data_IF_265196133025
#
_entry.id   IF_265196133025
#
_cell.length_a   1.000
_cell.length_b   1.000
_cell.length_c   1.000
_cell.angle_alpha   90.00
_cell.angle_beta   90.00
_cell.angle_gamma   90.00
#
_symmetry.space_group_name_H-M   'P 1'
#
loop_
_entity.id
_entity.type
_entity.pdbx_description
1 polymer ?
#
# COMPACT_ATOMS: atom_id res chain seq x y z
N UNK A 1 8.35 11.48 -5.44
CA UNK A 1 7.99 10.39 -6.26
C UNK A 1 7.29 9.63 -5.04
N UNK A 2 5.70 9.55 -5.29
CA UNK A 2 4.42 9.37 -4.55
C UNK A 2 4.37 7.65 -4.38
N UNK A 3 4.04 7.19 -3.43
CA UNK A 3 4.19 5.54 -3.12
C UNK A 3 2.67 5.47 -2.99
N UNK A 4 2.02 3.96 -3.05
CA UNK A 4 0.78 3.46 -2.94
C UNK A 4 1.34 2.72 -2.80
N UNK A 5 0.09 1.85 -1.69
CA UNK A 5 0.16 0.43 -1.41
C UNK A 5 -1.47 0.09 -1.68
N UNK A 6 -1.14 -1.58 -2.25
CA UNK A 6 -2.46 -1.96 -2.52
C UNK A 6 -3.23 -2.25 -1.29
N UNK A 7 -4.60 -2.03 -1.09
CA UNK A 7 -5.67 -2.38 0.07
C UNK A 7 -6.13 -3.72 -0.70
N UNK A 8 -6.48 -4.43 0.20
CA UNK A 8 -7.00 -6.05 -0.41
C UNK A 8 -7.95 -6.65 0.64
N UNK A 9 -9.40 -7.05 0.08
CA UNK A 9 -10.30 -7.48 0.96
C UNK A 9 -10.00 -8.25 2.08
N UNK A 10 -10.31 -8.22 3.30
CA UNK A 10 -9.97 -9.12 4.45
C UNK A 10 -10.88 -10.23 4.03
N UNK A 11 -10.32 -11.58 4.40
CA UNK A 11 -10.50 -12.91 3.83
C UNK A 11 -10.27 -14.00 5.36
N UNK A 12 -10.79 -14.93 5.14
CA UNK A 12 -10.63 -15.98 6.52
C UNK A 12 -9.24 -16.32 6.92
N UNK A 13 -8.66 -16.54 5.61
CA UNK A 13 -6.50 -16.43 6.37
C UNK A 13 -6.28 -15.36 7.04
N UNK A 14 -6.84 -14.32 7.02
CA UNK A 14 -6.23 -12.74 7.33
C UNK A 14 -6.50 -13.10 8.92
N UNK A 15 -7.33 -13.90 9.57
CA UNK A 15 -7.40 -14.06 10.95
C UNK A 15 -6.59 -14.65 11.42
N UNK A 16 -5.87 -15.82 10.84
CA UNK A 16 -4.61 -16.34 11.53
C UNK A 16 -3.73 -15.63 10.92
N UNK A 17 -3.58 -15.05 10.08
CA UNK A 17 -2.27 -14.03 9.60
C UNK A 17 -1.76 -12.87 10.68
N UNK A 18 -0.78 -13.06 11.23
CA UNK A 18 -0.02 -11.67 12.29
C UNK A 18 0.27 -10.81 11.44
N UNK A 19 -0.03 -9.79 11.88
CA UNK A 19 0.72 -8.39 11.28
C UNK A 19 2.02 -8.99 11.50
N UNK A 20 2.68 -8.02 10.31
CA UNK A 20 4.45 -8.05 10.10
C UNK A 20 4.63 -6.69 9.83
N UNK A 21 6.30 -6.44 9.71
CA UNK A 21 6.50 -5.05 9.00
C UNK A 21 5.68 -4.97 7.68
N UNK A 22 5.52 -5.79 6.81
CA UNK A 22 4.93 -5.45 5.70
C UNK A 22 3.33 -5.73 5.28
N UNK A 23 3.22 -6.44 6.45
CA UNK A 23 1.27 -6.68 6.53
C UNK A 23 0.84 -6.48 7.65
N UNK A 24 -0.14 -5.40 7.22
CA UNK A 24 -1.08 -4.42 8.11
C UNK A 24 -2.67 -4.79 7.76
N UNK A 25 -3.23 -5.23 8.86
CA UNK A 25 -4.74 -5.44 9.31
C UNK A 25 -5.62 -3.67 9.30
N UNK A 26 -6.58 -4.17 8.46
CA UNK A 26 -7.57 -2.71 8.59
C UNK A 26 -9.01 -3.51 9.31
N UNK A 27 -8.64 -3.17 10.60
CA UNK A 27 -9.90 -4.38 11.04
C UNK A 27 -10.07 -5.97 10.17
N UNK A 28 -11.27 -5.82 10.20
CA UNK A 28 -11.98 -6.88 9.42
C UNK A 28 -12.38 -6.72 7.75
N UNK A 29 -12.42 -5.52 7.60
CA UNK A 29 -12.19 -4.79 6.20
C UNK A 29 -11.63 -5.05 5.11
N UNK A 30 -10.28 -5.09 5.53
CA UNK A 30 -9.12 -5.13 4.58
C UNK A 30 -7.62 -5.22 4.95
N UNK A 31 -6.91 -5.63 4.60
CA UNK A 31 -5.66 -5.56 4.49
C UNK A 31 -4.64 -4.54 3.20
N UNK A 32 -3.38 -4.28 4.41
CA UNK A 32 -2.51 -3.25 2.99
C UNK A 32 -1.01 -4.05 3.37
N UNK A 33 -0.93 -4.33 1.85
CA UNK A 33 0.38 -5.17 1.69
C UNK A 33 1.35 -4.18 1.13
N UNK A 34 2.58 -4.01 2.10
CA UNK A 34 3.09 -3.01 1.52
C UNK A 34 4.23 -3.55 1.57
N UNK A 35 5.01 -5.00 0.88
CA UNK A 35 5.72 -5.33 0.28
C UNK A 35 5.17 -5.12 -1.32
N UNK A 36 4.24 -5.10 -1.37
CA UNK A 36 3.73 -4.53 -3.03
C UNK A 36 3.52 -2.99 -3.06
N UNK A 37 4.19 -2.59 -2.29
CA UNK A 37 4.05 -0.72 -2.23
C UNK A 37 4.67 -0.90 -3.63
N UNK A 38 4.73 0.67 -4.46
CA UNK A 38 4.88 1.34 -5.50
C UNK A 38 4.62 2.37 -5.84
N UNK A 39 5.61 2.88 -6.84
CA UNK A 39 5.62 4.93 -7.28
C UNK A 39 4.92 4.69 -8.50
N UNK A 40 3.86 5.33 -7.97
CA UNK A 40 3.19 6.81 -9.07
C UNK A 40 3.28 7.66 -9.68
N UNK A 41 2.98 8.43 -10.90
CA UNK A 41 2.78 9.90 -10.73
C UNK A 41 1.47 10.01 -10.94
N UNK A 42 1.23 11.39 -9.80
CA UNK A 42 -0.43 11.84 -9.44
C UNK A 42 -1.19 11.84 -10.60
N UNK A 43 -0.55 12.48 -12.16
CA UNK A 43 -1.49 12.30 -13.14
C UNK A 43 -2.36 10.94 -13.35
N UNK A 44 -1.10 9.81 -13.34
CA UNK A 44 -2.17 8.71 -13.11
C UNK A 44 -2.87 8.13 -12.08
N UNK A 45 -3.32 8.81 -11.32
CA UNK A 45 -3.90 8.55 -10.31
C UNK A 45 -5.23 9.56 -10.08
N UNK A 46 -6.45 8.39 -9.59
CA UNK A 46 -7.92 9.37 -9.40
C UNK A 46 -8.40 9.06 -7.91
N UNK A 47 -8.67 10.52 -7.15
CA UNK A 47 -9.02 10.41 -5.91
C UNK A 47 -10.10 9.99 -6.10
N UNK A 48 -10.85 8.74 -4.95
CA UNK A 48 -12.08 8.04 -4.82
C UNK A 48 -12.66 9.14 -4.30
N UNK A 49 -13.62 9.52 -4.78
CA UNK A 49 -14.45 10.84 -3.54
C UNK A 49 -15.85 9.74 -2.90
N UNK A 50 -15.59 9.67 -2.03
CA UNK A 50 -16.78 8.82 -1.28
C UNK A 50 -18.11 9.45 -1.13
N UNK A 51 -18.00 11.19 -1.55
CA UNK A 51 -19.35 11.31 -1.44
C UNK A 51 -20.36 11.11 -2.64
N UNK A 52 -19.90 11.05 -3.57
CA UNK A 52 -20.48 10.42 -4.61
C UNK A 52 -20.71 9.08 -5.07
N UNK A 53 -20.32 8.22 -3.99
CA UNK A 53 -20.69 6.77 -4.06
C UNK A 53 -22.34 6.29 -3.45
N UNK A 54 -22.85 5.99 -4.80
CA UNK A 54 -24.11 5.75 -4.13
C UNK A 54 -24.75 4.34 -3.98
N UNK A 55 -23.71 3.24 -3.65
CA UNK A 55 -23.76 2.26 -2.90
C UNK A 55 -23.61 2.68 -1.43
N UNK A 56 -24.81 2.82 -0.76
CA UNK A 56 -24.56 2.73 0.56
C UNK A 56 -23.75 1.89 1.73
N UNK A 57 -24.06 0.42 1.16
CA UNK A 57 -23.03 -0.42 1.80
C UNK A 57 -21.42 -0.12 1.69
N UNK A 58 -21.25 -0.24 0.54
CA UNK A 58 -19.83 0.02 -0.15
C UNK A 58 -19.01 1.42 -0.15
N UNK A 59 -19.99 2.32 0.46
CA UNK A 59 -19.05 3.88 0.61
C UNK A 59 -19.26 3.57 3.00
N UNK A 60 -20.17 2.69 3.31
CA UNK A 60 -19.97 2.79 4.29
C UNK A 60 -19.26 1.89 4.86
N UNK A 61 -18.79 0.90 4.29
CA UNK A 61 -17.51 -0.07 4.12
C UNK A 61 -16.26 1.38 3.81
N UNK A 62 -15.78 1.53 2.46
CA UNK A 62 -15.29 3.05 2.50
C UNK A 62 -14.48 4.23 3.89
N UNK A 63 -15.44 4.31 4.41
CA UNK A 63 -15.28 5.01 5.24
C UNK A 63 -15.28 4.49 6.45
N UNK A 64 -15.25 2.86 6.81
CA UNK A 64 -14.95 2.47 8.15
C UNK A 64 -13.34 1.62 7.56
N UNK A 65 -13.00 1.49 6.75
CA UNK A 65 -11.66 1.38 6.17
C UNK A 65 -10.60 2.93 6.23
N UNK A 66 -11.31 3.81 6.22
CA UNK A 66 -10.63 5.25 5.90
C UNK A 66 -10.09 5.54 7.72
N UNK A 67 -11.04 5.54 8.46
CA UNK A 67 -11.09 5.83 9.36
C UNK A 67 -10.13 5.15 10.57
N UNK A 68 -9.67 3.90 10.47
CA UNK A 68 -9.15 2.89 10.73
C UNK A 68 -7.51 3.53 10.31
N UNK A 69 -7.36 3.40 9.10
CA UNK A 69 -5.99 3.78 8.05
C UNK A 69 -5.35 5.20 8.58
N UNK A 70 -6.48 6.32 8.90
CA UNK A 70 -6.18 7.29 8.87
C UNK A 70 -5.85 7.58 10.30
N UNK A 71 -6.46 6.68 11.71
CA UNK A 71 -6.15 6.39 13.17
C UNK A 71 -4.63 5.91 12.77
N UNK A 72 -3.83 4.89 12.12
CA UNK A 72 -2.30 4.41 11.65
C UNK A 72 -1.50 4.77 11.21
N UNK A 73 -2.17 5.83 10.18
CA UNK A 73 -1.26 6.71 9.33
C UNK A 73 0.37 6.74 9.36
N UNK A 74 0.16 6.72 10.35
CA UNK A 74 2.37 7.22 11.19
C UNK A 74 2.74 6.00 11.26
N UNK A 75 2.02 4.83 11.56
CA UNK A 75 2.31 3.25 12.01
C UNK A 75 2.46 2.65 10.46
N UNK A 76 1.55 2.90 9.28
CA UNK A 76 1.52 2.81 7.78
C UNK A 76 2.89 3.20 7.44
N UNK A 77 3.25 4.66 7.33
CA UNK A 77 4.58 5.57 7.07
C UNK A 77 5.96 5.13 7.67
N UNK A 78 5.65 4.92 8.58
CA UNK A 78 7.29 4.48 9.80
C UNK A 78 7.14 2.72 9.11
N UNK A 79 6.64 2.34 9.12
CA UNK A 79 7.02 0.65 8.51
C UNK A 79 6.86 0.52 6.88
N UNK A 80 6.41 1.61 6.44
CA UNK A 80 6.44 1.77 4.62
C UNK A 80 8.44 2.02 4.38
N UNK A 81 8.34 3.25 4.96
CA UNK A 81 9.75 3.92 5.60
C UNK A 81 10.90 2.23 5.77
N UNK A 82 10.66 2.24 6.66
CA UNK A 82 11.84 1.08 7.12
C UNK A 82 11.79 -0.13 6.16
N UNK A 83 10.39 -0.72 5.61
CA UNK A 83 10.68 -1.87 4.93
C UNK A 83 11.07 -1.60 3.38
N UNK A 84 11.13 -0.57 3.03
CA UNK A 84 11.74 0.48 1.69
C UNK A 84 13.59 0.71 2.19
N UNK A 85 13.98 1.00 2.96
CA UNK A 85 15.32 1.18 3.69
C UNK A 85 15.98 -0.18 3.75
N UNK A 86 15.22 -1.72 4.55
CA UNK A 86 15.44 -2.78 4.59
C UNK A 86 15.82 -3.73 2.99
N UNK A 87 14.95 -3.33 2.09
CA UNK A 87 15.29 -3.70 0.83
C UNK A 87 16.06 -3.25 -0.17
N UNK A 88 16.31 -1.60 0.14
CA UNK A 88 17.55 -1.79 -0.72
C UNK A 88 18.81 -1.98 0.13
N UNK A 89 19.01 -2.14 1.12
CA UNK A 89 19.78 -2.66 1.79
C UNK A 89 20.16 -4.01 1.93
N UNK A 90 19.28 -4.95 1.86
CA UNK A 90 19.36 -6.55 1.55
C UNK A 90 19.14 -6.92 0.13
N UNK A 91 18.88 -6.08 -0.53
CA UNK A 91 18.13 -6.82 -1.66
C UNK A 91 17.20 -8.00 -1.91
N UNK A 92 17.55 -9.31 -1.96
CA UNK A 92 16.42 -10.77 -1.72
C UNK A 92 17.39 -11.80 -0.81
N UNK A 93 18.37 -11.13 0.19
CA UNK A 93 18.86 -11.60 1.04
C UNK A 93 18.23 -12.06 2.45
N UNK A 94 17.30 -11.62 2.82
CA UNK A 94 16.67 -11.90 3.72
C UNK A 94 14.62 -12.39 3.16
N UNK A 95 14.27 -13.15 3.70
CA UNK A 95 12.72 -13.61 3.07
C UNK A 95 11.67 -12.53 3.18
N UNK A 96 12.42 -11.30 3.93
CA UNK A 96 11.56 -9.97 3.47
C UNK A 96 11.39 -9.20 2.69
N UNK A 97 13.08 -8.97 2.13
CA UNK A 97 13.25 -8.27 1.07
C UNK A 97 12.80 -9.40 0.12
N UNK A 98 12.83 -10.63 -0.26
CA UNK A 98 12.86 -11.23 -1.57
C UNK A 98 11.62 -11.36 -2.07
N UNK A 99 10.40 -10.88 -1.09
CA UNK A 99 9.12 -10.96 -1.47
C UNK A 99 8.35 -9.51 -1.71
N UNK A 100 8.98 -8.68 -1.47
CA UNK A 100 8.66 -7.10 -1.92
C UNK A 100 9.14 -7.42 -3.28
N UNK A 101 8.70 -6.14 -3.87
CA UNK A 101 8.68 -5.35 -5.33
C UNK A 101 10.11 -4.57 -5.15
N UNK A 102 10.27 -5.17 -6.34
CA UNK A 102 11.91 -3.89 -6.67
C UNK A 102 11.56 -2.80 -6.48
N UNK A 103 11.68 -1.82 -5.74
CA UNK A 103 11.18 -0.35 -5.35
C UNK A 103 11.89 -0.07 -6.55
N UNK A 104 13.77 -0.51 -6.47
CA UNK A 104 14.33 0.60 -7.41
C UNK A 104 14.19 0.38 -9.21
N UNK A 105 13.64 -0.16 -9.21
CA UNK A 105 13.20 -1.17 -10.84
C UNK A 105 11.74 -0.14 -11.40
N UNK A 106 11.33 -0.41 -10.25
CA UNK A 106 9.65 0.38 -10.64
C UNK A 106 9.88 2.12 -10.31
N UNK A 107 10.87 2.52 -9.51
CA UNK A 107 11.12 4.23 -9.76
C UNK A 107 11.86 4.54 -10.66
N UNK A 108 12.80 4.22 -11.32
CA UNK A 108 13.03 4.02 -12.60
C UNK A 108 11.75 4.16 -13.49
N UNK A 109 10.82 2.74 -13.62
CA UNK A 109 10.26 2.94 -14.57
C UNK A 109 9.05 4.07 -14.62
N UNK A 110 8.79 4.36 -13.33
CA UNK A 110 7.84 5.61 -13.01
C UNK A 110 8.12 6.81 -13.57
N UNK A 111 9.49 7.03 -13.66
CA UNK A 111 10.75 8.06 -14.00
C UNK A 111 10.53 8.18 -15.38
N UNK A 112 10.63 7.12 -16.11
CA UNK A 112 10.65 7.05 -17.92
C UNK A 112 9.30 7.22 -18.29
N UNK A 113 7.90 6.38 -17.74
CA UNK A 113 6.52 6.76 -17.76
C UNK A 113 6.31 8.80 -17.70
N UNK A 114 6.82 9.23 -16.90
CA UNK A 114 6.63 10.61 -16.44
C UNK A 114 7.24 11.67 -17.26
N UNK A 115 8.62 11.25 -17.66
CA UNK A 115 9.09 12.00 -18.85
C UNK A 115 8.64 12.00 -20.48
N UNK A 116 8.46 10.77 -20.62
CA UNK A 116 7.64 10.26 -21.95
C UNK A 116 6.36 10.73 -22.39
N UNK A 117 5.78 11.59 -21.33
CA UNK A 117 4.35 11.80 -21.73
C UNK A 117 4.61 13.32 -21.19
N UNK A 118 5.39 14.54 -21.05
CA UNK A 118 5.86 15.80 -20.94
C UNK A 118 5.94 16.50 -22.67
#
# INVERSE_FOLDING_TARGET
>A
MDYFAPLSSFKQKHEKMKESMDFLKVGRYAVINLNNMFPAPEKECHYVDFSAIANKVYKDLLMAEYRIIKQMQDKIRKRAGQLYHHKQQNGNNTPLAKRCNDFGSLEELCKKWDEGHC
#
